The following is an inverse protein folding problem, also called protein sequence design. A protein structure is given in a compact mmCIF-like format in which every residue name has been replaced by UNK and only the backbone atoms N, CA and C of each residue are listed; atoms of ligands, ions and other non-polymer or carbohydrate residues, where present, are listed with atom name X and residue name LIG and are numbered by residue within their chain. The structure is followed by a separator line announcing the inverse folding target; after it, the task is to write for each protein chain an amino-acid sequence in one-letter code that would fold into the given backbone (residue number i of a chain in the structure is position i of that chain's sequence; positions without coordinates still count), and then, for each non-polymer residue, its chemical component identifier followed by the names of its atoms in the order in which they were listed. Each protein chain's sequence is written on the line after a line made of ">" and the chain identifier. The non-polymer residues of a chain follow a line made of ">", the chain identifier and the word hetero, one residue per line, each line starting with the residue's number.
data_IF_908313564147
#
_entry.id   IF_908313564147
#
_cell.length_a   1.000
_cell.length_b   1.000
_cell.length_c   1.000
_cell.angle_alpha   90.00
_cell.angle_beta   90.00
_cell.angle_gamma   90.00
#
_symmetry.space_group_name_H-M   'P 1'
#
loop_
_entity.id
_entity.type
_entity.pdbx_description
1 polymer ?
#
# COMPACT_ATOMS: atom_id res chain seq x y z
N UNK A 1 -17.00 15.45 -40.60
CA UNK A 1 -16.86 14.32 -39.81
C UNK A 1 -15.62 14.33 -39.81
N UNK A 2 -15.06 15.66 -39.34
CA UNK A 2 -13.29 15.83 -38.88
C UNK A 2 -13.87 16.88 -37.39
N UNK A 3 -13.76 16.17 -36.19
CA UNK A 3 -13.48 17.15 -34.96
C UNK A 3 -13.39 15.88 -33.80
N UNK A 4 -12.74 14.83 -33.97
CA UNK A 4 -12.44 13.65 -33.26
C UNK A 4 -11.07 13.89 -32.67
N UNK A 5 -10.54 14.28 -33.44
CA UNK A 5 -9.08 14.03 -33.54
C UNK A 5 -7.98 14.95 -32.18
N UNK A 6 -8.60 15.45 -31.26
CA UNK A 6 -7.89 16.13 -29.66
C UNK A 6 -8.33 15.45 -28.70
N UNK A 7 -9.16 14.88 -28.37
CA UNK A 7 -9.63 14.05 -27.46
C UNK A 7 -9.05 13.37 -26.75
N UNK A 8 -7.68 13.46 -25.80
CA UNK A 8 -6.95 12.60 -25.41
C UNK A 8 -7.85 11.95 -24.93
N UNK A 9 -8.88 10.56 -24.58
CA UNK A 9 -9.12 9.50 -24.50
C UNK A 9 -8.03 8.74 -24.23
N UNK A 10 -8.41 8.45 -23.47
CA UNK A 10 -7.47 7.22 -22.15
C UNK A 10 -8.15 6.12 -22.72
N UNK A 11 -7.45 5.05 -23.88
CA UNK A 11 -8.08 4.35 -24.49
C UNK A 11 -8.11 3.02 -23.71
N UNK A 12 -6.81 2.66 -22.30
CA UNK A 12 -6.34 2.12 -21.80
C UNK A 12 -7.22 1.92 -20.26
N UNK A 13 -8.35 3.30 -19.94
CA UNK A 13 -9.14 2.97 -19.13
C UNK A 13 -8.34 3.17 -17.33
N UNK A 14 -7.28 3.94 -17.69
CA UNK A 14 -6.59 3.57 -16.34
C UNK A 14 -6.98 4.11 -15.39
N UNK A 15 -7.98 5.64 -15.26
CA UNK A 15 -8.82 5.81 -14.22
C UNK A 15 -9.87 5.31 -13.60
N UNK A 16 -10.24 4.17 -14.63
CA UNK A 16 -11.51 3.54 -14.22
C UNK A 16 -11.37 2.59 -12.86
N UNK A 17 -10.83 2.36 -12.52
CA UNK A 17 -10.49 1.59 -10.97
C UNK A 17 -10.83 2.33 -9.89
N UNK A 18 -9.79 3.88 -9.96
CA UNK A 18 -9.96 4.60 -9.51
C UNK A 18 -11.67 4.84 -8.94
N UNK A 19 -11.91 5.46 -10.66
CA UNK A 19 -13.45 5.96 -10.63
C UNK A 19 -14.32 5.03 -9.61
N UNK A 20 -14.52 3.80 -9.87
CA UNK A 20 -15.33 2.70 -9.37
C UNK A 20 -15.06 2.66 -7.86
N UNK A 21 -13.85 3.24 -7.23
CA UNK A 21 -13.63 3.42 -5.64
C UNK A 21 -14.45 4.44 -5.38
N UNK A 22 -14.01 5.48 -6.05
CA UNK A 22 -14.52 6.71 -5.31
C UNK A 22 -16.47 6.83 -5.25
N UNK A 23 -16.74 5.77 -6.21
CA UNK A 23 -18.16 6.02 -6.14
C UNK A 23 -18.81 4.79 -4.72
N UNK A 24 -18.02 4.67 -4.32
CA UNK A 24 -18.11 3.47 -2.66
C UNK A 24 -17.21 3.50 -1.74
N UNK A 25 -16.48 5.04 -1.97
CA UNK A 25 -15.87 5.33 -0.74
C UNK A 25 -15.95 5.76 0.68
N UNK A 26 -15.68 5.11 1.73
CA UNK A 26 -16.36 5.33 3.06
C UNK A 26 -16.21 6.87 3.53
N UNK A 27 -17.11 7.59 4.13
CA UNK A 27 -17.21 8.76 4.77
C UNK A 27 -15.78 9.25 5.25
N UNK A 28 -14.91 8.55 6.12
CA UNK A 28 -13.80 8.73 6.53
C UNK A 28 -13.27 6.60 6.67
N UNK A 29 -11.40 7.57 6.88
CA UNK A 29 -9.96 6.29 6.92
C UNK A 29 -10.73 6.13 8.40
N UNK A 30 -10.07 4.69 9.17
CA UNK A 30 -9.97 4.40 10.25
C UNK A 30 -8.43 5.25 10.80
N UNK A 31 -7.30 5.12 9.87
CA UNK A 31 -6.65 6.19 9.98
C UNK A 31 -6.47 7.56 10.67
N UNK A 32 -7.66 8.39 10.06
CA UNK A 32 -8.08 9.55 10.47
C UNK A 32 -9.03 9.67 11.73
N UNK A 33 -9.84 8.30 11.83
CA UNK A 33 -10.42 8.08 12.76
C UNK A 33 -9.64 7.82 14.35
N UNK A 34 -8.64 7.30 14.13
CA UNK A 34 -7.39 7.06 15.23
C UNK A 34 -6.00 8.25 15.00
N UNK A 35 -6.49 9.03 14.22
CA UNK A 35 -5.14 9.91 14.72
C UNK A 35 -4.62 10.26 16.09
N UNK A 36 -5.24 10.53 16.75
CA UNK A 36 -5.06 10.96 17.92
C UNK A 36 -4.63 9.41 19.54
N UNK A 37 -5.08 8.93 18.19
CA UNK A 37 -4.14 7.94 19.54
C UNK A 37 -2.96 7.02 19.12
N UNK A 38 -3.00 7.62 17.28
CA UNK A 38 -1.09 7.27 17.16
C UNK A 38 -0.02 7.84 18.17
N UNK A 39 1.18 6.93 18.03
CA UNK A 39 2.35 7.91 18.61
C UNK A 39 2.73 9.44 18.77
N UNK A 40 3.81 9.38 19.29
CA UNK A 40 4.50 11.24 18.53
C UNK A 40 5.21 11.18 17.63
N UNK A 41 5.11 12.17 17.04
CA UNK A 41 6.08 11.83 15.87
C UNK A 41 7.46 11.69 15.77
N UNK A 42 8.41 11.02 17.08
CA UNK A 42 9.03 10.91 17.14
C UNK A 42 9.66 9.36 17.10
N UNK A 43 7.73 8.29 16.93
CA UNK A 43 7.79 6.94 16.78
C UNK A 43 7.63 7.32 15.01
N UNK A 44 8.97 6.40 14.50
CA UNK A 44 8.91 6.15 13.23
C UNK A 44 8.91 4.74 12.81
N UNK A 45 8.02 4.55 11.55
CA UNK A 45 8.33 2.85 10.87
C UNK A 45 9.84 2.63 10.53
N UNK A 46 10.10 1.94 11.03
CA UNK A 46 11.57 0.99 10.43
C UNK A 46 11.93 1.14 8.81
N UNK A 47 12.77 1.32 8.91
CA UNK A 47 13.67 1.52 7.07
C UNK A 47 12.71 3.18 6.56
N UNK A 48 11.14 3.24 6.83
CA UNK A 48 10.88 4.40 5.63
C UNK A 48 11.02 5.68 6.56
N UNK A 49 11.42 5.53 8.10
CA UNK A 49 12.12 6.95 8.63
C UNK A 49 11.43 7.91 8.54
N UNK A 50 10.01 7.76 9.09
CA UNK A 50 9.11 8.46 9.15
C UNK A 50 7.75 8.29 9.96
N UNK A 51 7.29 9.32 10.47
CA UNK A 51 5.80 9.11 11.53
C UNK A 51 4.56 9.40 10.61
N UNK A 52 3.99 7.96 10.40
CA UNK A 52 2.12 8.00 9.90
C UNK A 52 1.38 9.22 10.22
N UNK A 53 1.36 9.29 11.83
CA UNK A 53 0.60 10.64 12.62
C UNK A 53 1.22 11.44 11.47
N UNK A 54 2.99 12.26 11.85
CA UNK A 54 2.87 13.59 11.22
C UNK A 54 2.60 13.46 9.39
N UNK A 55 2.41 12.74 8.68
CA UNK A 55 1.78 12.36 7.57
C UNK A 55 0.16 12.68 7.22
N UNK A 56 -0.41 12.03 8.50
CA UNK A 56 -2.28 11.82 8.43
C UNK A 56 -2.01 13.53 8.90
N UNK A 57 -1.42 13.84 9.72
CA UNK A 57 -2.00 15.59 10.71
C UNK A 57 -1.37 16.52 9.16
N UNK A 58 -0.77 15.87 8.50
CA UNK A 58 -0.47 17.00 8.10
C UNK A 58 -1.69 17.09 6.28
N UNK A 59 -1.86 15.64 5.88
CA UNK A 59 -2.97 15.70 5.37
C UNK A 59 -3.98 16.28 5.56
N UNK A 60 -4.42 16.13 6.41
CA UNK A 60 -5.70 17.03 7.30
C UNK A 60 -5.45 18.61 7.24
N UNK A 61 -4.60 19.05 7.98
CA UNK A 61 -4.05 20.44 8.13
C UNK A 61 -4.16 20.84 6.90
N UNK A 62 -3.29 20.50 5.39
CA UNK A 62 -3.37 20.79 4.56
C UNK A 62 -4.79 21.22 3.49
N UNK A 63 -5.89 19.80 3.65
CA UNK A 63 -6.77 19.79 3.22
C UNK A 63 -7.89 20.76 3.80
N UNK A 64 -7.50 21.07 5.30
CA UNK A 64 -7.95 21.78 5.68
C UNK A 64 -8.40 23.46 5.12
N UNK A 65 -6.80 24.04 5.18
CA UNK A 65 -6.66 25.30 5.13
C UNK A 65 -6.90 25.66 3.21
N UNK A 66 -6.58 24.44 2.18
CA UNK A 66 -6.67 24.80 0.59
C UNK A 66 -8.18 24.56 0.53
N UNK A 67 -9.01 23.80 1.29
CA UNK A 67 -10.70 23.93 1.19
C UNK A 67 -11.16 25.29 1.58
N UNK A 68 -10.25 25.90 2.76
CA UNK A 68 -10.83 27.51 2.96
C UNK A 68 -10.04 28.33 1.74
N UNK A 69 -9.15 28.35 1.46
CA UNK A 69 -8.75 29.08 0.20
C UNK A 69 -9.48 28.97 -0.68
N UNK A 70 -9.93 27.77 -1.41
CA UNK A 70 -11.06 27.76 -2.41
C UNK A 70 -12.07 28.47 -2.04
N UNK A 71 -12.88 28.13 -0.76
CA UNK A 71 -14.50 28.34 -0.60
C UNK A 71 -13.82 29.99 -0.39
N UNK A 72 -13.12 31.12 -0.30
CA UNK A 72 -12.80 32.24 -0.32
C UNK A 72 -12.21 33.28 -2.04
N UNK A 73 -12.08 32.21 -2.46
CA UNK A 73 -11.71 32.45 -3.78
C UNK A 73 -11.86 31.35 -4.80
N UNK A 74 -13.30 30.91 -5.22
CA UNK A 74 -13.71 29.84 -6.05
C UNK A 74 -13.21 30.18 -7.67
N UNK A 75 -13.81 30.58 -7.99
CA UNK A 75 -13.43 31.31 -9.59
C UNK A 75 -12.12 31.33 -9.81
N UNK A 76 -11.29 31.68 -8.63
CA UNK A 76 -9.59 31.74 -9.42
C UNK A 76 -8.66 30.44 -8.41
N UNK A 77 -9.03 29.72 -7.87
CA UNK A 77 -8.30 28.62 -7.51
C UNK A 77 -8.84 27.14 -7.61
N UNK A 78 -9.84 26.98 -7.75
CA UNK A 78 -11.31 25.94 -8.23
C UNK A 78 -10.25 25.36 -9.53
N UNK A 79 -9.66 23.91 -9.19
CA UNK A 79 -9.18 23.39 -10.16
C UNK A 79 -9.75 21.86 -10.68
N UNK A 80 -9.78 21.91 -12.14
CA UNK A 80 -10.95 20.89 -12.52
C UNK A 80 -10.25 20.15 -13.41
N UNK A 81 -9.95 19.20 -13.26
CA UNK A 81 -9.74 17.50 -14.41
C UNK A 81 -10.61 16.68 -14.62
N UNK A 82 -11.26 16.99 -15.93
CA UNK A 82 -12.25 16.18 -16.63
C UNK A 82 -11.69 14.35 -17.18
N UNK A 83 -12.27 13.80 -17.37
CA UNK A 83 -11.79 12.47 -17.41
C UNK A 83 -12.86 11.91 -18.67
N UNK A 84 -12.20 11.52 -19.23
CA UNK A 84 -13.71 10.89 -20.90
C UNK A 84 -13.01 9.64 -20.79
N UNK A 85 -14.11 8.33 -20.72
CA UNK A 85 -13.73 7.13 -20.98
C UNK A 85 -14.86 6.40 -21.60
N UNK A 86 -14.89 5.64 -22.21
CA UNK A 86 -15.50 4.82 -23.01
C UNK A 86 -16.00 3.06 -22.72
N UNK A 87 -16.97 3.18 -21.64
CA UNK A 87 -17.20 1.56 -21.59
C UNK A 87 -18.08 1.19 -22.82
N UNK A 88 -17.63 0.05 -23.39
CA UNK A 88 -18.09 -0.33 -24.37
C UNK A 88 -19.00 0.43 -25.46
N UNK A 89 -19.98 1.42 -25.29
CA UNK A 89 -20.65 2.03 -26.49
C UNK A 89 -21.34 3.55 -25.69
N UNK A 90 -21.15 3.48 -24.04
CA UNK A 90 -21.50 5.20 -23.84
C UNK A 90 -20.26 5.61 -23.55
N UNK A 91 -20.48 7.22 -23.89
CA UNK A 91 -19.13 8.27 -23.13
C UNK A 91 -19.71 8.57 -22.08
N UNK A 92 -18.72 8.16 -20.61
CA UNK A 92 -18.83 8.80 -19.66
C UNK A 92 -17.73 9.79 -19.20
N UNK A 93 -18.06 10.86 -18.40
CA UNK A 93 -17.34 11.84 -18.10
C UNK A 93 -17.23 11.71 -16.31
N UNK A 94 -15.93 11.46 -15.98
CA UNK A 94 -15.66 11.93 -14.52
C UNK A 94 -14.80 13.40 -14.23
N UNK A 95 -15.40 14.01 -13.34
CA UNK A 95 -14.54 15.33 -12.79
C UNK A 95 -14.02 15.20 -11.46
N UNK A 96 -12.68 15.43 -11.70
CA UNK A 96 -11.33 15.36 -10.34
C UNK A 96 -11.79 16.85 -10.35
N UNK A 97 -11.78 17.28 -9.05
CA UNK A 97 -11.37 18.62 -8.30
C UNK A 97 -10.77 18.75 -7.21
N UNK A 98 -9.61 19.80 -7.37
CA UNK A 98 -9.14 20.00 -5.97
C UNK A 98 -9.84 20.18 -4.48
N UNK A 99 -11.03 20.42 -4.81
CA UNK A 99 -12.40 20.86 -3.70
C UNK A 99 -13.29 19.09 -3.33
N UNK A 100 -12.29 18.17 -3.80
CA UNK A 100 -12.71 16.80 -3.08
C UNK A 100 -12.27 16.63 -1.94
N UNK A 101 -13.23 15.90 -1.00
CA UNK A 101 -13.45 15.16 0.08
C UNK A 101 -11.74 14.43 0.56
N UNK A 102 -11.33 14.96 1.39
CA UNK A 102 -10.09 14.34 2.26
C UNK A 102 -9.63 12.70 1.87
N UNK A 103 -10.93 11.99 1.94
CA UNK A 103 -10.46 10.59 1.57
C UNK A 103 -10.76 10.44 0.48
N UNK A 104 -11.26 11.16 -0.20
CA UNK A 104 -11.09 11.17 -2.35
C UNK A 104 -10.04 11.26 -2.23
N UNK A 105 -9.39 12.20 -1.87
CA UNK A 105 -7.91 12.94 -2.45
C UNK A 105 -6.45 11.85 -2.06
N UNK A 106 -6.96 11.27 -0.78
CA UNK A 106 -5.94 10.25 -0.47
C UNK A 106 -6.13 9.03 -1.33
N UNK A 107 -7.15 8.81 -1.46
CA UNK A 107 -7.29 7.80 -2.58
C UNK A 107 -6.89 7.99 -3.66
N UNK A 108 -6.89 8.81 -4.76
CA UNK A 108 -6.12 9.31 -5.61
C UNK A 108 -5.10 9.35 -5.46
N UNK A 109 -4.21 9.56 -4.23
CA UNK A 109 -3.08 9.67 -3.52
C UNK A 109 -2.30 8.43 -4.11
N UNK A 110 -3.00 7.74 -3.20
CA UNK A 110 -2.36 6.02 -2.58
C UNK A 110 -2.42 5.67 -3.57
N UNK A 111 -3.45 6.03 -4.98
CA UNK A 111 -3.38 5.17 -6.31
C UNK A 111 -2.84 5.23 -7.43
N UNK A 112 -2.56 6.66 -7.40
CA UNK A 112 -1.50 7.31 -8.27
C UNK A 112 -0.15 6.58 -7.69
N UNK A 113 0.36 6.83 -6.77
CA UNK A 113 1.64 6.18 -6.43
C UNK A 113 1.81 4.86 -6.82
N UNK A 114 0.94 3.76 -6.53
CA UNK A 114 1.18 2.55 -7.23
C UNK A 114 0.96 2.55 -8.71
N UNK A 115 0.09 3.25 -9.41
CA UNK A 115 -0.11 3.60 -10.91
C UNK A 115 1.37 3.85 -11.18
N UNK A 116 1.95 4.88 -10.74
CA UNK A 116 3.19 5.60 -11.45
C UNK A 116 4.55 4.77 -11.33
N UNK A 117 4.33 3.81 -10.38
CA UNK A 117 5.71 2.74 -10.85
C UNK A 117 5.89 2.57 -12.00
N UNK A 118 5.03 2.25 -12.76
CA UNK A 118 5.26 2.41 -14.27
C UNK A 118 5.53 3.67 -14.96
N UNK A 119 6.25 4.27 -15.30
CA UNK A 119 6.71 5.13 -15.82
C UNK A 119 6.18 5.73 -17.36
N UNK A 120 5.64 4.46 -18.20
CA UNK A 120 4.76 5.12 -19.01
C UNK A 120 3.39 5.60 -19.07
N UNK A 121 2.66 5.59 -17.65
CA UNK A 121 1.51 6.01 -17.55
C UNK A 121 1.47 7.39 -17.02
N UNK A 122 3.26 7.61 -16.52
CA UNK A 122 2.74 9.46 -16.47
C UNK A 122 2.74 10.06 -17.81
N UNK A 123 3.10 9.59 -18.58
CA UNK A 123 2.85 10.04 -19.91
C UNK A 123 1.50 10.51 -20.08
N UNK A 124 0.41 10.09 -19.73
CA UNK A 124 -1.02 10.29 -19.74
C UNK A 124 -1.56 12.11 -19.36
N UNK A 125 -1.95 12.72 -20.07
CA UNK A 125 -2.18 14.25 -19.51
C UNK A 125 -2.92 13.95 -18.75
N UNK A 126 -4.09 13.03 -18.71
CA UNK A 126 -5.30 13.46 -17.11
C UNK A 126 -4.26 12.68 -15.97
N UNK A 127 -3.57 11.63 -16.19
CA UNK A 127 -2.96 11.08 -15.00
C UNK A 127 -1.94 12.65 -14.45
N UNK A 128 -1.34 13.31 -15.40
CA UNK A 128 -0.25 14.45 -14.99
C UNK A 128 -1.12 15.47 -14.80
N UNK A 129 -2.42 16.01 -14.73
CA UNK A 129 -2.95 16.39 -13.96
C UNK A 129 -3.24 16.61 -13.08
N UNK A 130 -4.00 14.97 -12.66
CA UNK A 130 -4.63 14.55 -10.89
C UNK A 130 -3.51 14.99 -10.42
N UNK A 131 -1.85 14.24 -10.87
CA UNK A 131 -1.01 14.03 -10.42
C UNK A 131 -0.11 15.66 -9.50
N UNK A 132 -0.20 16.58 -10.66
CA UNK A 132 0.16 17.72 -10.06
C UNK A 132 -1.01 18.50 -9.19
N UNK A 133 -2.08 18.23 -9.36
CA UNK A 133 -3.04 18.82 -8.44
C UNK A 133 -3.03 18.40 -7.25
N UNK A 134 -2.67 17.30 -6.87
CA UNK A 134 -2.62 16.67 -5.60
C UNK A 134 -1.16 16.75 -4.76
N UNK A 135 -0.59 16.75 -5.99
CA UNK A 135 0.69 17.36 -5.58
C UNK A 135 1.02 18.77 -5.03
N UNK A 136 0.26 19.97 -5.72
CA UNK A 136 0.23 21.11 -5.43
C UNK A 136 -0.91 21.19 -4.26
N UNK A 137 -1.65 20.66 -3.96
CA UNK A 137 -2.56 21.18 -2.75
C UNK A 137 -2.21 20.24 -1.82
N UNK A 138 -1.39 19.41 -1.32
CA UNK A 138 -0.60 18.77 -0.62
C UNK A 138 0.94 19.26 -0.14
N UNK A 139 1.47 19.98 -1.00
CA UNK A 139 2.85 20.49 -1.30
C UNK A 139 3.83 18.97 -1.22
N UNK A 140 2.72 18.23 -1.44
CA UNK A 140 4.09 16.81 -1.91
C UNK A 140 5.19 16.78 -2.69
N UNK A 141 6.21 16.29 -1.70
CA UNK A 141 7.89 16.65 -2.83
C UNK A 141 8.13 14.86 -3.04
N UNK A 142 8.66 14.97 -4.34
CA UNK A 142 9.14 14.20 -5.21
C UNK A 142 10.19 13.27 -4.26
N UNK A 143 9.90 11.84 -3.87
CA UNK A 143 10.84 10.72 -3.52
C UNK A 143 12.51 10.75 -3.73
N UNK A 144 12.68 11.63 -4.83
CA UNK A 144 13.61 11.46 -5.74
C UNK A 144 15.07 12.05 -5.50
N UNK A 145 14.17 13.17 -4.59
CA UNK A 145 15.31 14.32 -4.02
C UNK A 145 15.39 13.96 -2.59
N UNK A 146 17.18 13.86 -2.45
CA UNK A 146 17.69 13.81 -0.86
C UNK A 146 16.60 14.89 -0.30
N UNK A 147 16.21 15.03 0.75
CA UNK A 147 15.63 16.23 1.10
C UNK A 147 16.11 16.00 2.83
N UNK A 148 16.78 17.59 3.01
CA UNK A 148 17.22 17.51 4.45
C UNK A 148 16.28 17.52 5.60
N UNK A 149 15.02 18.18 4.86
CA UNK A 149 14.15 18.59 6.36
C UNK A 149 13.20 17.38 6.10
N UNK A 150 13.01 17.15 7.69
CA UNK A 150 12.17 16.01 8.16
C UNK A 150 11.20 16.74 8.35
N UNK A 151 10.12 18.05 8.14
CA UNK A 151 8.92 18.27 7.91
C UNK A 151 8.22 17.81 6.08
N UNK A 152 9.27 17.79 5.08
CA UNK A 152 8.95 17.40 3.80
C UNK A 152 8.15 16.45 4.09
N UNK A 153 6.82 16.04 3.20
CA UNK A 153 5.93 15.03 2.98
C UNK A 153 6.21 14.30 1.83
N UNK A 154 6.30 12.97 1.86
CA UNK A 154 6.56 12.93 -0.28
C UNK A 154 4.88 11.72 0.09
N UNK A 155 5.01 11.10 -1.17
CA UNK A 155 3.99 10.36 -1.81
C UNK A 155 4.12 8.81 -1.03
N UNK A 156 5.37 8.77 -1.02
CA UNK A 156 5.46 7.22 -0.22
C UNK A 156 5.03 7.31 1.24
N UNK A 157 5.63 8.46 2.17
CA UNK A 157 5.24 8.46 3.49
C UNK A 157 3.37 8.70 3.30
N UNK A 158 3.25 9.58 2.93
CA UNK A 158 1.20 9.34 2.60
C UNK A 158 0.57 7.71 2.70
N UNK A 159 1.33 7.35 1.30
CA UNK A 159 0.73 6.00 0.95
C UNK A 159 0.43 5.08 2.15
N UNK A 160 2.12 5.10 2.67
CA UNK A 160 2.69 4.14 3.74
C UNK A 160 1.65 3.87 5.39
N UNK A 161 1.12 5.31 5.33
CA UNK A 161 0.13 5.82 6.13
C UNK A 161 -1.14 5.42 6.10
N UNK A 162 -1.58 4.95 5.23
CA UNK A 162 -2.62 4.70 4.73
C UNK A 162 -3.06 3.57 4.47
N UNK A 163 -2.26 2.87 4.91
CA UNK A 163 -2.43 0.80 4.80
C UNK A 163 -3.94 0.28 4.42
N UNK A 164 -5.11 0.93 4.94
CA UNK A 164 -6.48 0.56 4.34
C UNK A 164 -6.61 0.87 2.67
N UNK A 165 -6.19 2.10 2.14
CA UNK A 165 -6.46 2.02 1.34
C UNK A 165 -4.94 1.35 0.19
N UNK A 166 -4.49 1.73 0.58
CA UNK A 166 -2.61 1.61 -0.20
C UNK A 166 -2.30 -0.09 -0.24
N UNK A 167 -2.95 -0.91 0.29
CA UNK A 167 -1.94 -2.46 0.27
C UNK A 167 -2.66 -3.25 -0.34
N UNK A 168 -4.20 -3.01 -0.58
CA UNK A 168 -4.94 -3.57 -2.11
C UNK A 168 -4.64 -3.11 -3.34
N UNK A 169 -3.81 -1.32 -3.83
CA UNK A 169 -2.80 -1.39 -4.86
C UNK A 169 -1.88 -1.57 -5.02
N UNK A 170 -0.84 -2.72 -3.83
CA UNK A 170 0.18 -3.03 -4.03
C UNK A 170 0.31 -4.56 -5.48
N UNK A 171 0.92 -4.17 -5.78
CA UNK A 171 1.54 -4.83 -6.99
C UNK A 171 0.05 -4.80 -8.31
N UNK A 172 -0.17 -3.61 -8.35
CA UNK A 172 -1.76 -3.55 -9.32
C UNK A 172 -0.89 -2.65 -10.57
N UNK A 173 -1.34 -3.63 -11.72
CA UNK A 173 -1.11 -3.25 -12.66
C UNK A 173 -2.19 -3.63 -13.49
N UNK A 174 -3.25 -2.10 -14.31
CA UNK A 174 -4.32 -2.00 -15.22
C UNK A 174 -4.11 -2.71 -16.56
N UNK A 175 -2.65 -3.19 -16.92
CA UNK A 175 -2.69 -4.23 -17.95
C UNK A 175 -2.46 -5.72 -17.26
N UNK A 176 -3.45 -6.19 -17.38
CA UNK A 176 -3.50 -7.37 -16.47
C UNK A 176 -3.38 -8.82 -17.85
N UNK A 177 -3.08 -7.75 -19.28
CA UNK A 177 -2.74 -9.08 -20.17
C UNK A 177 -1.49 -9.17 -20.35
N UNK A 178 -0.79 -7.71 -20.08
CA UNK A 178 0.88 -7.97 -19.88
C UNK A 178 1.34 -8.78 -18.59
N UNK A 179 0.28 -9.52 -17.73
CA UNK A 179 0.90 -9.76 -16.03
C UNK A 179 1.96 -10.88 -16.16
N UNK A 180 2.43 -11.16 -17.24
CA UNK A 180 3.68 -12.22 -17.62
C UNK A 180 4.77 -11.80 -16.83
N UNK A 181 5.45 -10.77 -16.13
CA UNK A 181 6.14 -10.13 -16.12
C UNK A 181 6.73 -10.12 -14.61
N UNK A 182 5.86 -9.89 -13.67
CA UNK A 182 6.13 -10.14 -12.14
C UNK A 182 5.54 -10.12 -11.20
N UNK A 183 4.04 -9.50 -11.14
CA UNK A 183 3.27 -10.11 -9.69
C UNK A 183 2.29 -11.02 -10.44
N UNK A 184 2.03 -11.57 -11.00
CA UNK A 184 0.94 -12.66 -11.65
C UNK A 184 1.78 -13.49 -11.32
N UNK A 185 3.23 -14.16 -11.12
CA UNK A 185 3.89 -14.88 -11.00
C UNK A 185 3.89 -15.04 -9.56
N UNK A 186 3.90 -14.17 -8.55
CA UNK A 186 3.45 -14.13 -7.07
C UNK A 186 2.18 -14.96 -6.54
N UNK A 187 0.85 -14.29 -7.35
CA UNK A 187 0.17 -15.11 -7.11
C UNK A 187 0.01 -16.18 -7.81
N UNK A 188 0.46 -16.92 -8.52
CA UNK A 188 0.25 -18.25 -9.27
C UNK A 188 1.69 -19.47 -8.56
N UNK A 189 2.14 -18.46 -7.64
CA UNK A 189 3.43 -19.30 -7.10
C UNK A 189 3.01 -19.50 -5.79
N UNK A 190 2.04 -19.46 -5.18
CA UNK A 190 1.18 -20.03 -3.92
C UNK A 190 -0.35 -20.02 -4.32
N UNK A 191 -0.52 -21.38 -5.45
CA UNK A 191 -2.00 -21.29 -5.47
C UNK A 191 -2.94 -21.99 -5.10
N UNK A 192 -2.49 -22.42 -3.80
CA UNK A 192 -3.45 -22.91 -2.82
C UNK A 192 -3.57 -21.87 -1.41
N UNK A 193 -3.24 -20.61 -1.88
CA UNK A 193 -3.12 -19.64 -0.71
C UNK A 193 -4.22 -18.60 -0.93
N UNK A 194 -5.39 -18.48 -0.48
CA UNK A 194 -6.25 -17.29 -0.86
C UNK A 194 -5.91 -15.88 0.10
N UNK A 195 -4.34 -15.75 0.00
CA UNK A 195 -4.15 -14.75 0.42
C UNK A 195 -4.09 -13.33 -0.61
N UNK A 196 -4.81 -12.96 0.44
CA UNK A 196 -5.07 -11.42 -0.30
C UNK A 196 -4.29 -10.51 -0.59
N UNK A 197 -4.13 -9.91 -2.08
CA UNK A 197 -2.72 -9.08 -2.54
C UNK A 197 -2.08 -8.13 -1.52
N UNK A 198 -2.67 -7.79 -0.12
CA UNK A 198 -2.20 -7.04 0.93
C UNK A 198 -1.06 -7.57 1.66
N UNK A 199 -0.87 -8.68 1.42
CA UNK A 199 0.29 -9.72 1.88
C UNK A 199 1.27 -9.47 0.97
N UNK A 200 1.82 -9.46 0.54
CA UNK A 200 2.72 -9.15 -0.53
C UNK A 200 3.10 -7.78 -0.33
N UNK A 201 2.77 -6.74 0.85
CA UNK A 201 3.57 -5.94 0.71
C UNK A 201 4.22 -5.88 2.00
N UNK A 202 5.46 -5.66 2.18
CA UNK A 202 6.20 -5.76 3.69
C UNK A 202 5.88 -5.23 4.65
N UNK A 203 5.22 -4.29 4.56
CA UNK A 203 5.11 -3.59 5.44
C UNK A 203 3.54 -4.11 6.43
N UNK A 204 2.99 -4.58 6.11
CA UNK A 204 1.61 -5.39 6.54
C UNK A 204 2.37 -6.06 7.55
N UNK A 205 3.60 -6.47 8.03
CA UNK A 205 4.07 -6.87 9.14
C UNK A 205 3.75 -6.10 10.22
N UNK A 206 3.71 -4.78 10.19
CA UNK A 206 3.92 -3.15 10.64
C UNK A 206 2.38 -3.14 11.49
N UNK A 207 1.45 -4.14 10.77
CA UNK A 207 -0.26 -3.46 11.11
C UNK A 207 -0.50 -4.77 11.73
N UNK A 208 -0.23 -5.95 11.44
CA UNK A 208 -0.32 -7.47 12.35
C UNK A 208 0.40 -7.58 13.77
N UNK A 209 -1.18 -7.22 14.25
CA UNK A 209 -0.82 -7.09 16.18
C UNK A 209 -0.12 -8.29 16.50
N UNK A 210 -0.02 -8.24 18.06
CA UNK A 210 0.80 -9.35 18.75
C UNK A 210 -0.22 -10.24 19.46
N UNK A 211 -0.57 -11.54 19.16
CA UNK A 211 -1.61 -12.30 20.17
C UNK A 211 -0.64 -12.79 21.34
N UNK A 212 -1.37 -12.30 22.23
CA UNK A 212 -0.74 -13.07 23.81
C UNK A 212 -0.59 -14.62 23.47
N UNK A 213 -1.58 -15.26 23.75
CA UNK A 213 -1.59 -16.77 23.60
C UNK A 213 -1.22 -17.57 22.00
N UNK A 214 -0.98 -16.71 21.07
CA UNK A 214 -1.12 -16.96 19.49
C UNK A 214 0.55 -17.45 19.21
N UNK A 215 1.02 -18.56 18.58
CA UNK A 215 1.94 -18.76 17.75
C UNK A 215 2.57 -17.61 16.86
N UNK A 216 4.01 -17.53 16.66
CA UNK A 216 4.31 -16.56 16.17
C UNK A 216 4.11 -16.26 13.99
N UNK A 217 3.04 -16.98 14.21
CA UNK A 217 2.65 -17.61 12.51
C UNK A 217 2.73 -17.34 11.20
N UNK A 218 2.08 -15.54 11.72
CA UNK A 218 1.93 -14.62 10.46
C UNK A 218 3.76 -14.28 10.29
N UNK A 219 5.29 -14.54 10.91
CA UNK A 219 6.02 -13.79 10.49
C UNK A 219 6.56 -14.97 9.72
N UNK A 220 6.73 -16.25 10.07
CA UNK A 220 6.79 -17.27 8.98
C UNK A 220 6.40 -17.11 7.75
N UNK A 221 5.39 -16.52 7.73
CA UNK A 221 4.46 -16.80 6.07
C UNK A 221 5.22 -15.40 5.57
N UNK A 222 5.39 -14.45 6.36
CA UNK A 222 5.51 -12.98 5.22
C UNK A 222 7.38 -12.69 5.35
N UNK A 223 7.87 -13.93 6.30
CA UNK A 223 9.55 -14.06 5.60
C UNK A 223 9.43 -14.83 4.65
N UNK A 224 8.98 -15.79 4.27
CA UNK A 224 8.71 -16.93 3.24
C UNK A 224 8.50 -15.96 1.77
N UNK A 225 6.98 -15.18 1.89
CA UNK A 225 6.68 -14.05 1.05
C UNK A 225 8.17 -13.28 0.67
N UNK A 226 8.13 -12.43 1.25
CA UNK A 226 9.57 -11.65 1.48
C UNK A 226 11.30 -12.37 0.47
N UNK A 227 11.46 -13.62 1.13
CA UNK A 227 12.58 -14.54 0.12
C UNK A 227 11.53 -14.59 -1.05
N UNK A 228 10.64 -14.73 -1.57
CA UNK A 228 10.24 -15.18 -2.35
C UNK A 228 10.25 -13.89 -3.67
N UNK A 229 9.75 -12.49 -3.15
CA UNK A 229 9.36 -11.15 -3.57
C UNK A 229 11.12 -10.65 -4.10
N UNK A 230 12.17 -11.11 -3.33
CA UNK A 230 13.06 -10.57 -3.25
C UNK A 230 13.66 -11.80 -4.30
N UNK A 231 13.50 -12.88 -4.49
CA UNK A 231 13.96 -13.63 -5.63
C UNK A 231 13.57 -13.83 -7.46
N UNK A 232 11.98 -12.60 -7.22
CA UNK A 232 11.85 -12.38 -8.68
C UNK A 232 11.79 -11.49 -9.20
N UNK A 233 12.41 -10.60 -8.27
CA UNK A 233 12.59 -9.13 -8.53
C UNK A 233 14.36 -8.84 -8.79
N UNK A 234 14.32 -10.08 -9.95
CA UNK A 234 15.57 -10.08 -10.56
C UNK A 234 15.72 -9.09 -11.50
N UNK A 235 15.68 -7.86 -11.46
CA UNK A 235 15.72 -6.65 -12.34
C UNK A 235 17.29 -6.51 -13.08
N UNK A 236 17.29 -7.22 -14.44
CA UNK A 236 18.71 -7.29 -15.19
C UNK A 236 19.45 -5.64 -15.09
N UNK A 237 19.28 -4.56 -14.74
CA UNK A 237 19.70 -3.22 -15.22
C UNK A 237 19.54 -2.97 -13.48
N UNK A 238 19.67 -3.79 -12.42
CA UNK A 238 19.88 -2.99 -10.74
C UNK A 238 20.71 -4.69 -10.46
N UNK A 239 22.04 -3.87 -9.88
CA UNK A 239 23.02 -4.92 -9.31
C UNK A 239 22.50 -5.66 -8.63
N UNK A 240 22.33 -7.20 -8.35
CA UNK A 240 22.22 -8.30 -7.61
C UNK A 240 22.22 -7.73 -5.91
N UNK A 241 21.29 -7.05 -5.42
CA UNK A 241 21.38 -7.07 -3.54
C UNK A 241 20.30 -7.99 -3.41
N UNK A 242 20.16 -9.08 -3.95
CA UNK A 242 19.72 -10.41 -3.19
C UNK A 242 19.84 -10.11 -1.68
N UNK A 243 18.77 -9.79 -0.80
CA UNK A 243 18.97 -9.69 0.16
C UNK A 243 19.25 -11.17 1.32
N UNK A 244 20.19 -11.05 2.08
CA UNK A 244 20.69 -12.34 3.22
C UNK A 244 19.16 -12.70 4.07
N UNK A 245 18.68 -13.99 4.12
CA UNK A 245 17.78 -14.45 4.95
C UNK A 245 17.45 -13.46 6.19
N UNK A 246 19.06 -13.54 7.18
CA UNK A 246 18.97 -12.57 8.20
C UNK A 246 18.56 -11.14 8.23
N UNK A 247 18.76 -10.77 7.32
CA UNK A 247 18.14 -9.41 6.66
C UNK A 247 16.59 -9.68 6.25
N UNK A 248 15.78 -10.48 5.55
CA UNK A 248 14.84 -10.42 5.24
C UNK A 248 13.96 -10.73 7.00
N UNK A 249 14.21 -11.25 7.26
CA UNK A 249 14.22 -11.74 8.88
C UNK A 249 13.86 -10.51 9.93
N UNK A 250 14.71 -10.04 9.82
CA UNK A 250 15.26 -8.79 10.99
C UNK A 250 14.36 -7.91 10.59
N UNK A 251 14.29 -7.68 9.42
CA UNK A 251 13.08 -6.44 8.76
C UNK A 251 11.65 -6.75 8.85
N UNK A 252 11.07 -8.19 8.63
CA UNK A 252 9.83 -8.20 9.25
C UNK A 252 9.67 -7.88 10.57
N UNK A 253 11.15 -8.64 11.58
CA UNK A 253 10.59 -8.44 12.84
C UNK A 253 10.24 -6.84 13.33
N UNK A 254 11.53 -6.27 12.79
CA UNK A 254 11.62 -4.83 13.37
C UNK A 254 10.27 -4.23 13.00
N UNK A 255 9.47 -4.36 11.77
CA UNK A 255 8.23 -4.22 11.32
C UNK A 255 6.91 -4.34 12.33
N UNK A 256 7.08 -5.65 12.34
CA UNK A 256 6.17 -5.82 13.39
C UNK A 256 5.95 -5.48 15.00
N UNK A 257 7.50 -5.06 15.58
CA UNK A 257 7.77 -5.02 16.41
C UNK A 257 7.13 -3.29 16.58
N UNK A 258 7.11 -3.06 15.52
CA UNK A 258 6.93 -1.44 15.32
C UNK A 258 5.61 -1.28 16.45
N UNK A 259 5.85 0.03 16.80
CA UNK A 259 4.47 0.89 17.63
C UNK A 259 4.16 1.97 16.88
N UNK A 260 4.45 2.51 15.76
CA UNK A 260 4.03 3.65 14.65
C UNK A 260 2.84 3.36 14.21
N UNK A 261 2.35 2.29 14.63
CA UNK A 261 0.82 2.01 14.29
C UNK A 261 0.13 1.60 15.78
N UNK A 262 -0.84 2.24 16.27
CA UNK A 262 -1.66 1.85 17.44
C UNK A 262 -2.34 0.77 17.62
N UNK A 263 -1.99 -0.31 18.12
CA UNK A 263 -2.55 -1.56 18.83
C UNK A 263 -4.28 -1.69 18.41
N UNK A 264 -4.89 -0.26 18.85
CA UNK A 264 -6.63 -1.05 18.23
C UNK A 264 -6.87 -0.52 16.62
N UNK A 265 -5.95 0.18 16.35
CA UNK A 265 -6.25 0.45 14.92
C UNK A 265 -5.89 -0.92 14.09
N UNK A 266 -4.60 -1.79 14.87
CA UNK A 266 -3.68 -2.51 13.90
C UNK A 266 -5.30 -3.86 13.90
N UNK A 267 -5.58 -4.29 15.20
CA UNK A 267 -7.05 -4.81 15.47
C UNK A 267 -7.76 -4.89 14.57
N UNK A 268 -8.56 -3.33 14.23
CA UNK A 268 -9.42 -2.89 13.64
C UNK A 268 -9.30 -3.44 11.98
N UNK A 269 -7.75 -2.79 11.51
CA UNK A 269 -7.42 -3.56 10.20
C UNK A 269 -7.40 -4.77 10.08
N UNK A 270 -6.81 -5.55 10.92
CA UNK A 270 -6.96 -7.09 10.63
C UNK A 270 -8.57 -8.04 10.69
N UNK A 271 -9.05 -7.25 11.64
CA UNK A 271 -10.72 -7.52 11.60
C UNK A 271 -11.28 -7.49 10.25
N UNK A 272 -11.00 -6.49 9.64
CA UNK A 272 -11.94 -5.62 8.46
C UNK A 272 -11.12 -6.85 7.43
N UNK A 273 -10.02 -7.09 7.09
CA UNK A 273 -9.20 -8.16 6.79
C UNK A 273 -9.57 -9.21 6.91
N UNK A 274 -9.99 -9.94 7.96
CA UNK A 274 -10.41 -11.44 7.96
C UNK A 274 -9.02 -12.07 8.57
N UNK A 275 -7.95 -10.92 8.82
CA UNK A 275 -6.61 -11.56 9.45
C UNK A 275 -6.86 -12.53 10.88
N UNK A 276 -7.67 -11.71 11.55
CA UNK A 276 -7.64 -12.26 13.09
C UNK A 276 -9.23 -11.92 12.64
N UNK A 277 -9.96 -13.12 14.12
CA UNK A 277 -11.31 -12.88 14.60
C UNK A 277 -11.27 -13.09 15.81
N UNK A 278 -12.49 -13.41 16.34
CA UNK A 278 -12.54 -13.30 17.92
C UNK A 278 -13.13 -14.37 18.50
N UNK A 279 -13.03 -15.57 19.09
CA UNK A 279 -13.36 -16.75 19.49
C UNK A 279 -14.83 -16.24 20.11
N UNK A 280 -15.21 -17.70 20.62
CA UNK A 280 -16.86 -16.96 21.43
C UNK A 280 -16.63 -16.59 23.00
N UNK A 281 -15.44 -16.54 23.49
CA UNK A 281 -15.20 -15.84 24.82
C UNK A 281 -14.65 -14.42 24.48
N UNK A 282 -14.67 -13.95 22.98
CA UNK A 282 -14.01 -12.87 22.31
C UNK A 282 -12.71 -12.29 22.74
N UNK A 283 -12.19 -13.52 22.44
CA UNK A 283 -10.47 -13.19 22.70
C UNK A 283 -9.84 -13.10 20.99
N UNK A 284 -8.96 -12.35 20.84
CA UNK A 284 -8.64 -12.60 19.67
C UNK A 284 -7.78 -13.78 19.03
N UNK A 285 -8.04 -14.33 18.17
CA UNK A 285 -6.89 -14.73 17.13
C UNK A 285 -7.26 -14.95 16.07
N UNK A 286 -5.60 -15.27 15.23
CA UNK A 286 -5.69 -15.18 13.80
C UNK A 286 -7.00 -16.34 13.36
N UNK A 287 -7.28 -15.89 12.21
CA UNK A 287 -7.77 -16.95 11.24
C UNK A 287 -7.11 -18.01 10.53
N UNK A 288 -8.37 -18.73 10.57
CA UNK A 288 -7.73 -20.20 10.27
C UNK A 288 -6.73 -20.40 8.65
N UNK A 289 -6.79 -19.54 8.02
CA UNK A 289 -6.07 -19.15 6.71
C UNK A 289 -4.72 -19.01 7.49
N UNK A 290 -4.18 -18.45 8.37
CA UNK A 290 -2.83 -18.44 8.85
C UNK A 290 -2.28 -19.44 9.31
N UNK A 291 -3.27 -20.34 10.41
CA UNK A 291 -2.92 -20.79 11.17
C UNK A 291 -2.49 -22.38 11.37
N UNK A 292 -3.36 -22.98 9.95
CA UNK A 292 -3.15 -24.14 9.21
C UNK A 292 -1.49 -24.47 9.32
N UNK A 293 -1.16 -25.56 10.36
CA UNK A 293 0.08 -26.51 10.21
C UNK A 293 0.43 -26.25 8.75
N UNK A 294 -0.23 -27.29 7.80
CA UNK A 294 0.62 -27.06 6.62
C UNK A 294 1.18 -25.67 5.86
N UNK A 295 0.68 -24.83 6.41
CA UNK A 295 0.89 -23.41 5.75
C UNK A 295 2.20 -22.47 6.38
N UNK A 296 2.72 -23.47 7.73
CA UNK A 296 3.93 -22.46 7.91
C UNK A 296 4.84 -24.17 7.60
N UNK A 297 4.38 -24.93 7.36
CA UNK A 297 5.41 -25.79 6.24
C UNK A 297 5.44 -25.68 5.19
N UNK A 298 5.00 -25.06 4.75
CA UNK A 298 4.97 -24.25 3.06
C UNK A 298 5.76 -23.36 3.25
N UNK A 299 5.88 -22.39 4.03
CA UNK A 299 6.65 -21.37 4.12
C UNK A 299 8.11 -21.79 4.57
N UNK A 300 8.17 -22.66 5.50
CA UNK A 300 9.56 -23.14 5.70
C UNK A 300 10.38 -23.97 4.57
N UNK A 301 9.40 -24.74 3.67
CA UNK A 301 9.50 -25.44 2.37
C UNK A 301 10.05 -24.23 1.70
N UNK A 302 9.26 -22.68 1.01
CA UNK A 302 9.68 -22.24 0.13
C UNK A 302 10.87 -21.12 0.72
N UNK A 303 11.23 -21.28 2.06
CA UNK A 303 12.39 -20.41 2.27
C UNK A 303 13.22 -21.19 2.24
N UNK A 304 13.61 -22.88 2.48
CA UNK A 304 14.77 -23.77 2.64
C UNK A 304 15.00 -23.84 0.97
N UNK A 305 13.99 -24.06 -0.20
CA UNK A 305 14.68 -23.99 -1.79
C UNK A 305 14.96 -22.79 -2.06
N UNK A 306 14.67 -21.58 -1.67
CA UNK A 306 14.96 -20.59 -2.75
C UNK A 306 16.23 -19.80 -1.75
N UNK A 307 16.42 -20.14 -0.46
CA UNK A 307 17.77 -20.07 0.27
C UNK A 307 18.73 -21.27 1.32
N UNK A 308 18.63 -22.22 -0.25
CA UNK A 308 19.38 -23.43 0.65
C UNK A 308 20.67 -22.67 0.45
N UNK A 309 21.52 -22.21 0.43
CA UNK A 309 22.77 -21.77 0.71
C UNK A 309 23.48 -20.90 1.56
N UNK A 310 22.05 -19.93 1.54
CA UNK A 310 22.29 -19.14 2.76
C UNK A 310 22.97 -19.63 4.26
N UNK A 311 24.00 -18.70 4.54
CA UNK A 311 24.48 -19.41 6.51
C UNK A 311 23.38 -19.17 7.45
N UNK A 312 22.62 -18.44 7.37
CA UNK A 312 21.53 -17.72 8.46
C UNK A 312 20.22 -18.88 8.02
N UNK A 313 20.51 -19.97 7.30
CA UNK A 313 19.38 -20.84 7.07
C UNK A 313 18.56 -21.71 8.27
N UNK A 314 19.54 -22.39 8.59
CA UNK A 314 19.35 -23.39 9.98
C UNK A 314 19.15 -22.78 11.21
N UNK A 315 19.26 -21.39 11.50
CA UNK A 315 19.30 -20.24 12.44
C UNK A 315 17.88 -19.97 12.45
N UNK A 316 17.36 -19.30 11.30
CA UNK A 316 16.30 -18.74 11.21
C UNK A 316 14.97 -19.74 10.77
N UNK A 317 15.50 -21.22 10.17
CA UNK A 317 14.62 -22.04 10.40
C UNK A 317 13.71 -22.64 11.66
N UNK A 318 15.09 -22.29 12.96
CA UNK A 318 14.72 -23.03 13.94
C UNK A 318 13.94 -22.05 15.09
N UNK A 319 14.21 -20.18 14.37
CA UNK A 319 13.46 -19.29 15.40
C UNK A 319 12.19 -19.60 14.61
N UNK A 320 11.69 -19.61 13.71
CA UNK A 320 10.51 -19.43 13.45
C UNK A 320 9.64 -21.00 13.44
N UNK A 321 10.37 -22.49 13.56
CA UNK A 321 10.05 -22.86 14.60
C UNK A 321 9.19 -23.11 15.94
N UNK A 322 10.45 -22.22 16.72
CA UNK A 322 10.21 -22.16 18.12
C UNK A 322 9.03 -20.96 17.91
N UNK A 323 8.74 -20.38 17.35
CA UNK A 323 7.58 -19.14 16.89
C UNK A 323 6.40 -20.14 16.74
N UNK A 324 6.46 -21.41 16.35
CA UNK A 324 5.18 -22.30 15.89
C UNK A 324 4.43 -23.13 16.89
#
# INVERSE_FOLDING_TARGET
>A
MENLRTMKVDRRNLLQPLIRQLENIPDTFLEIDYVNTFPSYAVILPEVNFSPRQAIDHMINRHKVVKLEIESRTDLLLRTVTYTYVPVASVIQFTFTNNMSLTEDILIICYLFHLLKTREYFAVKVIQDLYYMMRDKYHIQDDRMKHEDQRVITEFQITYSFPSVSFQWFGFDPNEDRSQHSFHFMYTTFPNLSLKRLYWNPMIASIIPRLKNSKFVPIALLTAISVKSNAVVKNPDVPNTELSLNAIYERILAFNSSEAFPEILKFKFCEMWGIVCKNEQRIYKYSDDFTKYDRVQEAINIISELKSQDPDLQTILSKIKLEI
#
